data_IF_594106724001
#
_entry.id   IF_594106724001
#
_cell.length_a   1.000
_cell.length_b   1.000
_cell.length_c   1.000
_cell.angle_alpha   90.00
_cell.angle_beta   90.00
_cell.angle_gamma   90.00
#
_symmetry.space_group_name_H-M   'P 1'
#
loop_
_entity.id
_entity.type
_entity.pdbx_description
1 polymer ?
#
# COMPACT_ATOMS: atom_id res chain seq x y z
N UNK A 1 -11.64 -6.46 10.71
CA UNK A 1 -10.81 -6.30 11.37
C UNK A 1 -10.95 -5.44 12.38
N UNK A 2 -10.88 -5.36 13.92
CA UNK A 2 -11.79 -4.16 14.61
C UNK A 2 -10.84 -3.12 15.04
N UNK A 3 -10.71 -2.15 14.02
CA UNK A 3 -9.19 -1.43 14.70
C UNK A 3 -9.42 -0.94 16.27
N UNK A 4 -8.30 -0.89 16.68
CA UNK A 4 -7.96 -0.86 18.69
C UNK A 4 -8.29 0.66 18.58
N UNK A 5 -8.94 0.91 19.79
CA UNK A 5 -8.91 2.25 20.23
C UNK A 5 -7.52 2.78 21.07
N UNK A 6 -7.06 3.24 20.68
CA UNK A 6 -5.59 3.48 21.32
C UNK A 6 -6.36 4.98 23.07
N UNK A 7 -5.48 4.79 23.31
CA UNK A 7 -5.99 5.35 24.44
C UNK A 7 -4.54 6.68 24.84
N UNK A 8 -4.77 7.82 25.15
CA UNK A 8 -3.87 8.70 24.96
C UNK A 8 -2.18 8.05 25.62
N UNK A 9 -2.29 7.46 26.66
CA UNK A 9 -1.58 7.09 27.53
C UNK A 9 -0.94 5.73 26.53
N UNK A 10 -1.28 5.07 26.12
CA UNK A 10 -0.55 4.01 25.35
C UNK A 10 -0.13 4.33 23.93
N UNK A 11 -0.49 5.91 23.24
CA UNK A 11 -0.04 6.70 22.10
C UNK A 11 1.03 7.18 22.27
N UNK A 12 1.46 7.92 23.64
CA UNK A 12 2.57 8.55 24.40
C UNK A 12 3.85 7.29 25.06
N UNK A 13 3.39 6.12 25.34
CA UNK A 13 3.97 5.03 25.29
C UNK A 13 4.92 4.50 23.98
N UNK A 14 4.17 4.29 23.05
CA UNK A 14 4.30 3.92 21.63
C UNK A 14 5.52 5.74 21.25
N UNK A 15 4.99 6.16 21.01
CA UNK A 15 5.42 7.16 20.62
C UNK A 15 7.45 7.59 21.30
N UNK A 16 7.15 7.15 22.55
CA UNK A 16 8.32 7.01 23.33
C UNK A 16 9.41 6.25 23.22
N UNK A 17 8.73 5.23 22.71
CA UNK A 17 9.94 3.80 22.78
C UNK A 17 10.00 4.34 20.34
N UNK A 18 9.11 5.15 19.59
CA UNK A 18 9.93 5.56 18.80
C UNK A 18 11.09 6.24 18.80
N UNK A 19 10.94 7.13 19.79
CA UNK A 19 12.00 8.46 19.79
C UNK A 19 13.17 7.78 20.12
N UNK A 20 13.01 6.40 21.44
CA UNK A 20 14.11 6.11 22.09
C UNK A 20 14.77 5.31 20.46
N UNK A 21 14.29 4.62 19.91
CA UNK A 21 14.86 3.75 18.58
C UNK A 21 15.31 4.64 17.24
N UNK A 22 14.67 6.04 17.68
CA UNK A 22 15.43 6.80 16.69
C UNK A 22 16.65 7.16 17.18
N UNK A 23 16.72 7.70 18.05
CA UNK A 23 17.72 7.76 18.79
C UNK A 23 18.72 6.62 18.75
N UNK A 24 18.65 5.35 19.04
CA UNK A 24 19.34 4.28 18.72
C UNK A 24 20.14 4.30 17.49
N UNK A 25 19.18 4.41 16.34
CA UNK A 25 19.27 4.62 15.13
C UNK A 25 20.49 5.77 14.89
N UNK A 26 20.79 6.67 15.73
CA UNK A 26 21.42 7.93 15.13
C UNK A 26 22.65 7.68 16.37
N UNK A 27 22.70 6.38 16.97
CA UNK A 27 24.31 5.73 17.25
C UNK A 27 24.52 6.42 18.41
N UNK A 28 23.45 7.47 19.26
CA UNK A 28 23.39 7.94 20.67
C UNK A 28 22.13 6.70 21.22
N UNK A 29 23.58 6.83 23.02
CA UNK A 29 22.58 5.81 24.01
C UNK A 29 22.81 4.10 24.02
N UNK A 30 22.65 3.30 22.93
CA UNK A 30 22.40 2.89 22.82
C UNK A 30 23.13 1.23 24.43
N UNK A 31 23.88 1.91 25.11
CA UNK A 31 24.18 1.26 26.07
C UNK A 31 23.52 1.75 27.42
N UNK A 32 22.91 2.36 27.54
CA UNK A 32 22.22 2.99 28.59
C UNK A 32 21.00 2.47 29.05
N UNK A 33 20.82 1.44 29.88
CA UNK A 33 19.92 0.21 30.64
C UNK A 33 18.71 0.50 31.11
N UNK A 34 18.11 1.31 31.81
CA UNK A 34 17.04 2.32 31.63
C UNK A 34 16.56 2.58 30.29
N UNK A 35 16.81 3.30 29.37
CA UNK A 35 16.00 3.57 28.21
C UNK A 35 15.69 1.59 27.45
N UNK A 36 16.43 0.60 27.78
CA UNK A 36 16.21 -0.85 27.46
C UNK A 36 15.29 -1.03 28.21
N UNK A 37 15.01 -1.11 29.62
CA UNK A 37 14.14 -1.74 30.40
C UNK A 37 12.84 -0.89 29.70
N UNK A 38 12.58 0.62 29.67
CA UNK A 38 11.58 1.23 29.04
C UNK A 38 11.10 0.58 27.70
N UNK A 39 11.73 0.42 26.54
CA UNK A 39 11.45 0.20 25.17
C UNK A 39 11.36 -1.41 25.23
N UNK A 40 11.77 -2.23 26.44
CA UNK A 40 11.29 -3.84 26.85
C UNK A 40 10.30 -3.94 27.43
N UNK A 41 9.65 -2.80 27.98
CA UNK A 41 8.30 -2.88 28.84
C UNK A 41 7.16 -2.38 27.98
N UNK A 42 7.17 -1.73 27.07
CA UNK A 42 6.59 -0.82 25.94
C UNK A 42 6.48 -0.92 24.69
N UNK A 43 7.42 -2.32 24.65
CA UNK A 43 7.27 -2.83 22.94
C UNK A 43 5.89 -3.57 22.42
N UNK A 44 5.24 -4.26 23.42
CA UNK A 44 4.14 -4.61 22.83
C UNK A 44 3.06 -3.77 22.30
N UNK A 45 3.07 -2.62 23.68
CA UNK A 45 2.35 -1.24 23.02
C UNK A 45 2.68 -0.47 21.79
N UNK A 46 3.68 -0.57 21.03
CA UNK A 46 4.63 0.24 20.66
C UNK A 46 4.33 -0.77 19.14
N UNK A 47 4.16 -2.14 18.91
CA UNK A 47 4.40 -2.92 18.18
C UNK A 47 2.52 -2.71 17.53
N UNK A 48 2.29 -2.74 18.61
CA UNK A 48 0.37 -2.51 18.39
C UNK A 48 0.37 -1.34 17.39
N UNK A 49 0.42 -0.64 18.14
CA UNK A 49 0.29 0.80 17.20
C UNK A 49 0.88 0.84 16.28
N UNK A 50 2.25 -0.15 16.03
CA UNK A 50 2.85 0.35 14.71
C UNK A 50 2.21 -0.64 13.73
N UNK A 51 1.68 -1.50 14.23
CA UNK A 51 0.71 -2.30 13.18
C UNK A 51 -0.31 -2.01 12.76
N UNK A 52 -1.45 -1.05 13.22
CA UNK A 52 -2.30 -0.44 13.05
C UNK A 52 -2.03 0.90 12.20
N UNK A 53 -1.05 1.66 12.39
CA UNK A 53 -0.24 2.16 11.38
C UNK A 53 0.30 1.86 10.20
N UNK A 54 0.67 0.96 10.16
CA UNK A 54 0.93 -0.06 8.69
C UNK A 54 -0.12 -0.15 8.06
N UNK A 55 -1.32 -0.87 8.78
CA UNK A 55 -2.34 -1.44 8.18
C UNK A 55 -3.39 -0.57 7.69
N UNK A 56 -3.59 0.48 8.50
CA UNK A 56 -3.90 2.17 7.89
C UNK A 56 -3.44 2.26 6.49
N UNK A 57 -1.85 2.24 6.31
CA UNK A 57 -1.15 2.93 5.35
C UNK A 57 -1.74 2.07 3.88
N UNK A 58 -1.91 0.27 4.54
CA UNK A 58 -2.21 -0.53 3.26
C UNK A 58 -3.32 -0.06 2.67
N UNK A 59 -4.31 0.21 3.63
CA UNK A 59 -5.83 -0.20 2.98
C UNK A 59 -5.81 1.21 2.34
N UNK A 60 -4.99 2.33 2.47
CA UNK A 60 -4.91 3.55 1.65
C UNK A 60 -4.35 3.44 0.46
N UNK A 61 -3.30 2.34 0.39
CA UNK A 61 -2.51 2.16 -1.16
C UNK A 61 -3.43 1.26 -1.70
N UNK A 62 -4.71 0.14 -0.96
CA UNK A 62 -5.15 -0.59 -1.98
C UNK A 62 -6.46 0.50 -2.38
N UNK A 63 -7.01 1.31 -1.82
CA UNK A 63 -8.08 2.67 -2.34
C UNK A 63 -7.37 2.99 -3.39
N UNK A 64 -5.94 3.78 -3.35
CA UNK A 64 -5.49 4.31 -4.34
C UNK A 64 -5.14 3.15 -6.31
N UNK A 65 -4.76 2.26 -5.70
CA UNK A 65 -4.37 1.25 -6.68
C UNK A 65 -5.92 1.32 -7.43
N UNK A 66 -6.94 0.65 -6.23
CA UNK A 66 -8.37 0.46 -7.01
C UNK A 66 -8.68 1.81 -7.80
N UNK A 67 -8.73 2.70 -7.33
CA UNK A 67 -8.96 3.89 -8.19
C UNK A 67 -7.62 3.81 -9.59
N UNK A 68 -6.51 3.82 -9.52
CA UNK A 68 -5.55 3.36 -10.69
C UNK A 68 -6.24 2.66 -11.91
N UNK A 69 -6.83 1.14 -11.06
CA UNK A 69 -7.27 0.61 -11.77
C UNK A 69 -9.00 0.97 -13.08
N UNK A 70 -9.62 1.03 -12.04
CA UNK A 70 -10.69 2.12 -12.22
C UNK A 70 -10.61 3.13 -13.95
N UNK A 71 -9.21 3.89 -13.73
CA UNK A 71 -9.57 4.68 -14.34
C UNK A 71 -8.75 3.90 -15.71
N UNK A 72 -7.65 3.25 -15.41
CA UNK A 72 -6.88 2.15 -16.55
C UNK A 72 -8.34 1.23 -17.04
N UNK A 73 -9.05 0.48 -16.87
CA UNK A 73 -10.46 -0.03 -17.32
C UNK A 73 -11.55 1.12 -17.88
N UNK A 74 -11.72 2.45 -17.48
CA UNK A 74 -12.16 3.54 -18.57
C UNK A 74 -11.21 4.06 -19.37
N UNK A 75 -9.91 3.47 -19.50
CA UNK A 75 -9.54 3.90 -20.65
C UNK A 75 -9.66 2.65 -22.03
N UNK A 76 -10.90 2.23 -22.13
CA UNK A 76 -10.93 1.45 -23.31
C UNK A 76 -9.98 1.84 -24.83
N UNK A 77 -9.06 2.95 -25.07
CA UNK A 77 -8.38 3.29 -25.43
C UNK A 77 -7.67 1.99 -26.65
N UNK A 78 -8.21 1.61 -27.82
CA UNK A 78 -7.73 0.45 -28.58
C UNK A 78 -5.90 0.47 -28.36
N UNK A 79 -5.28 -0.25 -27.95
CA UNK A 79 -4.16 0.38 -27.69
C UNK A 79 -3.07 -0.09 -29.33
N UNK A 80 -3.69 -0.62 -30.38
CA UNK A 80 -2.56 -0.06 -31.71
C UNK A 80 -4.27 0.23 -32.55
N UNK A 81 -4.03 1.03 -33.49
CA UNK A 81 -4.74 1.16 -34.86
C UNK A 81 -3.78 1.22 -35.98
N UNK A 82 -3.31 0.32 -36.89
CA UNK A 82 -2.65 0.26 -37.58
C UNK A 82 -3.29 0.02 -39.29
N UNK A 83 -3.17 1.19 -40.20
CA UNK A 83 -3.98 1.26 -41.37
C UNK A 83 -3.25 0.67 -42.75
N UNK A 84 -3.10 -0.56 -42.86
CA UNK A 84 -2.10 -1.63 -43.83
C UNK A 84 -3.14 -1.40 -45.57
N UNK A 85 -2.22 -0.31 -45.83
CA UNK A 85 -3.03 -0.57 -47.05
C UNK A 85 -2.35 -1.35 -48.16
N UNK A 86 -3.19 -2.48 -48.05
CA UNK A 86 -2.41 -4.03 -48.36
C UNK A 86 -3.58 -4.81 -48.43
N UNK A 87 -4.22 -5.40 -49.97
CA UNK A 87 -5.28 -5.80 -50.70
C UNK A 87 -5.21 -6.59 -50.13
N UNK A 88 -6.06 -7.07 -49.02
CA UNK A 88 -7.01 -8.56 -48.89
C UNK A 88 -8.44 -7.83 -48.82
N UNK A 89 -8.95 -8.74 -49.22
CA UNK A 89 -10.39 -8.72 -49.49
C UNK A 89 -11.20 -8.39 -48.22
N UNK A 90 -11.23 -8.36 -47.06
CA UNK A 90 -11.82 -7.97 -46.08
C UNK A 90 -11.17 -6.15 -45.31
N UNK A 91 -11.49 -5.25 -46.45
CA UNK A 91 -10.63 -4.08 -46.03
C UNK A 91 -11.82 -3.97 -44.88
N UNK A 92 -11.05 -4.01 -43.66
CA UNK A 92 -12.04 -3.51 -42.37
C UNK A 92 -10.80 -3.03 -41.11
N UNK A 93 -11.28 -2.08 -40.34
CA UNK A 93 -10.44 -1.67 -39.42
C UNK A 93 -9.85 -3.20 -38.25
N UNK A 94 -8.35 -3.55 -38.27
CA UNK A 94 -8.20 -4.68 -37.36
C UNK A 94 -7.85 -4.09 -35.86
N UNK A 95 -8.96 -4.53 -35.39
CA UNK A 95 -8.87 -3.87 -33.95
C UNK A 95 -8.85 -5.14 -33.27
N UNK A 96 -7.06 -5.05 -32.47
CA UNK A 96 -6.70 -5.94 -31.34
C UNK A 96 -7.28 -5.55 -29.96
N UNK A 97 -7.90 -6.68 -29.40
CA UNK A 97 -8.16 -6.55 -27.87
C UNK A 97 -7.34 -7.00 -27.02
N UNK A 98 -7.30 -6.80 -26.63
CA UNK A 98 -6.72 -8.39 -24.76
C UNK A 98 -7.86 -9.39 -24.84
N UNK A 99 -7.08 -10.49 -24.08
CA UNK A 99 -7.66 -11.52 -24.03
C UNK A 99 -8.93 -12.06 -23.02
N UNK A 100 -8.40 -10.76 -22.31
CA UNK A 100 -9.42 -10.47 -20.97
C UNK A 100 -10.97 -9.95 -20.98
N UNK A 101 -10.79 -9.22 -21.85
CA UNK A 101 -12.22 -8.88 -22.07
C UNK A 101 -12.91 -10.02 -22.58
N UNK A 102 -12.98 -10.85 -23.10
CA UNK A 102 -13.31 -12.14 -23.81
C UNK A 102 -14.42 -12.91 -22.23
N UNK A 103 -14.22 -12.63 -21.27
CA UNK A 103 -14.62 -13.66 -20.13
C UNK A 103 -15.96 -13.18 -19.96
N UNK A 104 -16.76 -13.26 -21.04
CA UNK A 104 -18.37 -13.50 -20.00
C UNK A 104 -17.73 -14.10 -18.48
N UNK A 105 -18.83 -12.74 -17.64
CA UNK A 105 -18.88 -13.49 -15.93
C UNK A 105 -19.52 -14.67 -16.39
N UNK A 106 -19.18 -15.29 -14.88
CA UNK A 106 -20.40 -16.49 -14.20
C UNK A 106 -21.18 -15.72 -13.51
#
# INVERSE_FOLDING_TARGET
MSSRVFTWQELLQALTVETIWRLWNSGKYKNNRWLKMIVSNWLDVWADWRTDLVMRGVDHQTEQLRMQWDADDTSADFKFTEKKEGATLLGGEMRLRAPYMDREEP
#
